data_IF_156320565249
#
_entry.id   IF_156320565249
#
_cell.length_a   1.000
_cell.length_b   1.000
_cell.length_c   1.000
_cell.angle_alpha   90.00
_cell.angle_beta   90.00
_cell.angle_gamma   90.00
#
_symmetry.space_group_name_H-M   'P 1'
#
loop_
_entity.id
_entity.type
_entity.pdbx_description
1 polymer ?
#
# COMPACT_ATOMS: atom_id res chain seq x y z
N UNK A 1 66.63 0.07 16.10
CA UNK A 1 66.27 1.23 14.90
C UNK A 1 65.00 0.18 14.63
N UNK A 2 64.23 0.49 14.88
CA UNK A 2 62.74 -0.55 14.71
C UNK A 2 61.89 0.27 14.16
N UNK A 3 61.91 0.39 12.65
CA UNK A 3 60.38 0.92 11.84
C UNK A 3 59.22 0.76 12.41
N UNK A 4 58.32 1.58 13.25
CA UNK A 4 57.20 1.20 13.19
C UNK A 4 55.58 1.69 11.58
N UNK A 5 55.75 1.04 11.04
CA UNK A 5 54.70 1.32 10.23
C UNK A 5 53.27 1.11 10.77
N UNK A 6 52.66 2.22 11.01
CA UNK A 6 51.35 2.72 11.70
C UNK A 6 50.66 2.21 10.61
N UNK A 7 49.12 1.49 10.30
CA UNK A 7 47.99 1.38 9.27
C UNK A 7 47.63 2.64 8.75
N UNK A 8 47.40 2.94 7.49
CA UNK A 8 47.11 4.19 7.16
C UNK A 8 45.47 4.31 7.19
N UNK A 9 45.02 4.67 8.44
CA UNK A 9 43.08 5.02 8.17
C UNK A 9 42.94 5.44 7.07
N UNK A 10 42.35 4.94 6.23
CA UNK A 10 41.37 5.62 5.38
C UNK A 10 40.44 7.24 5.78
N UNK A 11 41.19 8.02 5.25
CA UNK A 11 40.34 9.42 5.74
C UNK A 11 39.16 8.90 4.48
N UNK A 12 38.21 9.40 4.75
CA UNK A 12 37.13 9.78 4.11
C UNK A 12 36.75 11.46 4.39
N UNK A 13 37.61 11.89 3.82
CA UNK A 13 37.67 13.35 3.20
C UNK A 13 35.61 13.07 2.04
N UNK A 14 34.56 13.54 2.77
CA UNK A 14 33.51 14.16 2.23
C UNK A 14 33.53 14.80 1.02
N UNK A 15 33.31 14.55 -0.18
CA UNK A 15 33.62 15.19 -1.09
C UNK A 15 32.81 16.64 -1.10
N UNK A 16 33.61 17.83 -0.99
CA UNK A 16 32.82 19.62 -0.52
C UNK A 16 31.78 19.88 -1.33
N UNK A 17 31.39 18.97 -2.76
CA UNK A 17 30.33 19.28 -3.33
C UNK A 17 28.89 18.07 -3.02
N UNK A 18 28.71 17.55 -2.12
CA UNK A 18 27.81 17.24 -1.29
C UNK A 18 26.95 18.06 -0.64
N UNK A 19 27.01 19.10 0.01
CA UNK A 19 26.58 20.26 0.25
C UNK A 19 25.82 20.90 -0.74
N UNK A 20 26.57 21.42 -1.57
CA UNK A 20 25.84 21.75 -2.95
C UNK A 20 24.61 21.40 -3.89
N UNK A 21 24.58 20.22 -3.61
CA UNK A 21 23.46 19.65 -4.42
C UNK A 21 22.03 19.75 -4.04
N UNK A 22 22.22 20.37 -2.45
CA UNK A 22 20.73 20.60 -2.00
C UNK A 22 20.89 21.82 -1.56
N UNK A 23 19.72 23.15 -2.28
CA UNK A 23 19.34 24.04 -1.67
C UNK A 23 18.82 24.24 -0.77
N UNK A 24 19.32 24.94 0.06
CA UNK A 24 18.37 25.07 1.58
C UNK A 24 17.32 25.17 1.61
N UNK A 25 16.59 24.59 2.30
CA UNK A 25 15.07 24.14 2.67
C UNK A 25 15.02 25.60 2.73
N UNK A 26 14.22 26.29 1.81
CA UNK A 26 13.52 28.16 2.72
C UNK A 26 12.46 27.51 3.00
N UNK A 27 12.26 28.13 4.29
CA UNK A 27 11.29 27.80 5.81
C UNK A 27 10.50 26.73 5.61
N UNK A 28 10.92 26.29 6.68
CA UNK A 28 9.91 25.13 7.12
C UNK A 28 8.64 26.20 7.93
N UNK A 29 7.65 25.50 6.98
CA UNK A 29 5.91 26.10 7.55
C UNK A 29 5.31 24.92 7.92
N UNK A 30 5.70 24.56 9.03
CA UNK A 30 5.27 23.65 10.24
C UNK A 30 3.37 23.28 9.50
N UNK A 31 3.00 24.23 9.34
CA UNK A 31 1.28 24.19 8.77
C UNK A 31 1.07 23.98 7.50
N UNK A 32 2.03 23.12 6.79
CA UNK A 32 2.00 23.04 5.49
C UNK A 32 1.65 21.29 5.57
N UNK A 33 2.81 20.96 6.38
CA UNK A 33 2.77 19.23 7.21
C UNK A 33 1.72 18.52 8.00
N UNK A 34 1.14 19.78 8.93
CA UNK A 34 0.40 19.33 9.73
C UNK A 34 -1.57 19.34 8.69
N UNK A 35 -1.48 19.79 7.61
CA UNK A 35 -2.34 19.93 6.59
C UNK A 35 -2.01 18.71 5.70
N UNK A 36 -1.25 18.05 5.32
CA UNK A 36 -0.90 16.65 4.54
C UNK A 36 -1.28 16.00 5.50
N UNK A 37 -0.78 16.12 7.10
CA UNK A 37 -1.69 15.12 7.59
C UNK A 37 -3.02 14.67 8.26
N UNK A 38 -3.63 16.46 8.29
CA UNK A 38 -4.72 16.00 8.06
C UNK A 38 -5.94 15.43 6.87
N UNK A 39 -4.84 16.16 5.67
CA UNK A 39 -5.67 15.56 4.24
C UNK A 39 -5.83 13.74 4.65
N UNK A 40 -4.21 13.10 4.87
CA UNK A 40 -3.63 11.63 4.84
C UNK A 40 -5.14 11.00 5.63
N UNK A 41 -5.08 11.46 6.85
CA UNK A 41 -5.84 11.00 8.09
C UNK A 41 -7.61 11.17 7.82
N UNK A 42 -8.44 11.74 7.29
CA UNK A 42 -9.07 12.34 6.59
C UNK A 42 -9.97 11.44 5.47
N UNK A 43 -9.16 11.13 4.38
CA UNK A 43 -8.67 9.94 3.35
C UNK A 43 -9.16 8.96 4.02
N UNK A 44 -7.62 8.53 5.08
CA UNK A 44 -7.28 6.91 5.45
C UNK A 44 -8.87 6.88 6.27
N UNK A 45 -9.42 7.44 7.36
CA UNK A 45 -10.66 7.45 7.67
C UNK A 45 -11.96 6.89 6.85
N UNK A 46 -11.85 8.08 5.41
CA UNK A 46 -13.28 8.01 4.37
C UNK A 46 -12.59 5.94 3.50
N UNK A 47 -11.29 5.70 3.60
CA UNK A 47 -11.18 4.76 3.25
C UNK A 47 -11.34 3.24 4.15
N UNK A 48 -11.10 3.53 4.86
CA UNK A 48 -11.60 2.58 5.98
C UNK A 48 -12.79 2.16 6.29
N UNK A 49 -13.76 3.29 5.89
CA UNK A 49 -15.32 3.16 5.65
C UNK A 49 -15.80 2.44 4.44
N UNK A 50 -14.96 2.57 3.21
CA UNK A 50 -15.32 2.26 2.43
C UNK A 50 -14.91 0.81 2.32
N UNK A 51 -13.96 0.56 2.57
CA UNK A 51 -13.42 -0.99 2.53
C UNK A 51 -14.09 -1.94 3.24
N UNK A 52 -14.85 -1.50 3.98
CA UNK A 52 -15.97 -2.55 4.81
C UNK A 52 -17.26 -2.23 4.35
N UNK A 53 -17.25 -1.07 4.01
CA UNK A 53 -19.21 -1.20 3.22
C UNK A 53 -19.17 -1.52 1.86
N UNK A 54 -18.10 -1.23 1.06
CA UNK A 54 -18.46 -2.21 -0.34
C UNK A 54 -18.96 -3.00 -0.70
N UNK A 55 -17.83 -4.46 0.19
CA UNK A 55 -18.92 -5.71 -0.04
C UNK A 55 -19.97 -6.05 0.46
N UNK A 56 -20.23 -5.30 1.76
CA UNK A 56 -21.68 -5.37 1.78
C UNK A 56 -23.09 -4.90 0.68
N UNK A 57 -22.21 -3.55 0.80
CA UNK A 57 -23.06 -3.13 -0.31
C UNK A 57 -23.17 -3.98 -1.84
N UNK A 58 -22.15 -4.27 -2.33
CA UNK A 58 -22.33 -5.61 -3.48
C UNK A 58 -22.55 -6.82 -3.38
N UNK A 59 -22.75 -7.11 -2.46
CA UNK A 59 -23.01 -9.04 -2.11
C UNK A 59 -24.69 -8.75 -1.77
N UNK A 60 -24.35 -8.18 -0.32
CA UNK A 60 -25.67 -8.29 0.53
C UNK A 60 -27.12 -7.06 0.25
N UNK A 61 -26.64 -6.31 0.00
CA UNK A 61 -27.16 -4.68 -0.49
C UNK A 61 -28.10 -5.64 -1.91
N UNK A 62 -26.93 -4.96 -2.79
CA UNK A 62 -27.23 -5.33 -4.19
C UNK A 62 -27.78 -6.56 -4.73
N UNK A 63 -27.05 -7.78 -4.39
CA UNK A 63 -27.21 -9.18 -4.57
C UNK A 63 -26.26 -9.68 -5.78
N UNK A 64 -25.50 -8.71 -5.83
CA UNK A 64 -24.34 -8.99 -7.18
C UNK A 64 -23.31 -10.43 -6.79
N UNK A 65 -22.79 -10.80 -7.49
CA UNK A 65 -22.05 -11.40 -7.43
C UNK A 65 -20.69 -11.34 -7.40
N UNK A 66 -19.84 -12.02 -6.49
CA UNK A 66 -18.23 -11.66 -6.15
C UNK A 66 -17.39 -11.33 -7.80
N UNK A 67 -17.77 -12.03 -8.49
CA UNK A 67 -17.18 -11.59 -9.80
C UNK A 67 -17.61 -10.06 -10.10
N UNK A 68 -18.97 -9.42 -9.91
CA UNK A 68 -18.92 -7.86 -9.79
C UNK A 68 -18.15 -7.39 -8.95
N UNK A 69 -18.19 -7.66 -8.07
CA UNK A 69 -16.71 -6.95 -6.68
C UNK A 69 -15.83 -7.42 -7.01
N UNK A 70 -15.43 -8.56 -7.76
CA UNK A 70 -13.63 -8.34 -8.12
C UNK A 70 -13.80 -7.43 -9.59
N UNK A 71 -14.87 -7.15 -10.21
CA UNK A 71 -14.62 -6.47 -11.71
C UNK A 71 -14.25 -4.95 -10.99
N UNK A 72 -15.08 -4.64 -9.98
CA UNK A 72 -15.21 -3.11 -9.30
C UNK A 72 -13.71 -2.53 -8.70
N UNK A 73 -13.15 -4.19 -7.92
CA UNK A 73 -11.60 -3.82 -7.53
C UNK A 73 -10.68 -3.79 -8.74
N UNK A 74 -10.62 -4.44 -9.91
CA UNK A 74 -10.23 -4.27 -10.94
C UNK A 74 -9.81 -3.11 -11.68
N UNK A 75 -11.11 -2.15 -12.00
CA UNK A 75 -11.33 -1.40 -12.08
C UNK A 75 -10.42 -0.41 -11.56
N UNK A 76 -10.98 -0.35 -9.91
CA UNK A 76 -9.88 0.64 -9.14
C UNK A 76 -8.82 0.40 -9.25
N UNK A 77 -7.91 -0.67 -9.22
CA UNK A 77 -6.79 -1.24 -8.61
C UNK A 77 -5.96 -0.82 -10.53
N UNK A 78 -6.62 -0.59 -11.36
CA UNK A 78 -6.28 -0.16 -12.76
C UNK A 78 -5.94 1.01 -12.94
N UNK A 79 -7.16 1.82 -12.29
CA UNK A 79 -7.22 3.31 -12.51
C UNK A 79 -6.32 3.58 -11.55
N UNK A 80 -5.74 3.55 -10.54
CA UNK A 80 -5.62 3.69 -9.41
C UNK A 80 -3.88 3.75 -9.87
N UNK A 81 -3.39 2.72 -10.75
CA UNK A 81 -2.14 2.92 -11.34
C UNK A 81 -1.48 3.53 -12.73
N UNK A 82 -3.12 4.10 -13.65
CA UNK A 82 -2.93 4.94 -14.67
C UNK A 82 -2.80 6.19 -14.12
N UNK A 83 -3.96 6.56 -13.18
CA UNK A 83 -3.87 8.17 -12.15
C UNK A 83 -2.63 8.32 -11.73
N UNK A 84 -1.98 7.41 -11.31
CA UNK A 84 -0.59 7.63 -10.11
C UNK A 84 0.27 8.05 -11.14
N UNK A 85 0.76 7.09 -12.31
CA UNK A 85 1.42 8.10 -13.33
C UNK A 85 0.73 9.16 -13.92
N UNK A 86 -0.10 9.40 -14.36
CA UNK A 86 -0.86 10.80 -14.23
C UNK A 86 -0.54 11.70 -13.58
N UNK A 87 -0.62 11.60 -12.56
CA UNK A 87 -0.41 12.36 -11.07
C UNK A 87 0.85 12.94 -11.38
N UNK A 88 1.49 11.86 -11.44
CA UNK A 88 3.21 12.18 -11.16
C UNK A 88 3.34 13.09 -12.13
N UNK A 89 3.13 13.05 -13.67
CA UNK A 89 3.65 13.85 -14.67
C UNK A 89 2.86 15.43 -14.67
N UNK A 90 1.65 15.32 -14.02
CA UNK A 90 1.23 16.63 -14.03
C UNK A 90 1.76 17.18 -12.67
N UNK A 91 1.92 16.98 -11.58
CA UNK A 91 2.76 17.49 -10.66
C UNK A 91 4.57 17.63 -10.63
N UNK A 92 4.81 17.13 -12.06
CA UNK A 92 6.73 17.36 -12.83
C UNK A 92 6.19 18.34 -13.71
N UNK A 93 4.95 18.18 -14.45
CA UNK A 93 5.17 19.40 -15.68
C UNK A 93 4.09 20.72 -15.05
N UNK A 94 3.26 20.81 -14.22
CA UNK A 94 2.26 21.81 -13.80
C UNK A 94 2.74 22.64 -12.84
N UNK A 95 1.91 21.78 -11.36
CA UNK A 95 2.26 22.51 -10.04
C UNK A 95 1.69 21.24 -9.36
N UNK A 96 2.82 20.46 -8.22
CA UNK A 96 2.23 19.55 -7.14
C UNK A 96 1.50 19.76 -6.46
N UNK A 97 0.61 21.16 -6.25
CA UNK A 97 -0.21 21.28 -5.39
C UNK A 97 -2.08 21.00 -6.27
N UNK A 98 -1.57 21.64 -7.70
CA UNK A 98 -2.82 21.19 -8.68
C UNK A 98 -3.31 19.68 -8.35
N UNK A 99 -2.13 18.82 -9.11
CA UNK A 99 -2.08 17.43 -9.07
C UNK A 99 -2.55 16.69 -7.46
N UNK A 100 -2.11 17.15 -6.55
CA UNK A 100 -2.79 16.71 -5.39
C UNK A 100 -4.43 16.95 -4.44
N UNK A 101 -4.26 18.61 -5.40
CA UNK A 101 -6.14 18.65 -5.49
C UNK A 101 -6.54 17.91 -6.29
N UNK A 102 -6.55 17.52 -7.28
CA UNK A 102 -7.35 16.52 -8.42
C UNK A 102 -7.25 15.42 -7.72
N UNK A 103 -5.92 14.93 -7.17
CA UNK A 103 -6.12 13.31 -6.89
C UNK A 103 -7.05 13.37 -5.52
N UNK A 104 -6.52 14.53 -4.74
CA UNK A 104 -7.35 14.43 -3.49
C UNK A 104 -9.09 14.71 -3.08
N UNK A 105 -9.40 15.26 -4.11
CA UNK A 105 -11.07 15.27 -4.78
C UNK A 105 -11.51 13.95 -5.04
N UNK A 106 -11.30 13.68 -6.12
CA UNK A 106 -11.05 12.05 -6.16
C UNK A 106 -11.96 10.97 -5.12
N UNK A 107 -11.80 11.15 -4.03
CA UNK A 107 -12.26 10.23 -3.52
C UNK A 107 -13.58 10.57 -2.79
N UNK A 108 -13.64 11.89 -2.25
CA UNK A 108 -15.20 12.11 -1.92
C UNK A 108 -16.08 12.19 -3.19
N UNK A 109 -15.70 12.69 -4.56
CA UNK A 109 -16.81 12.55 -5.61
C UNK A 109 -17.03 11.04 -5.83
N UNK A 110 -16.02 9.72 -6.04
CA UNK A 110 -16.29 8.92 -5.89
C UNK A 110 -17.57 8.48 -5.39
N UNK A 111 -16.89 8.67 -3.96
CA UNK A 111 -18.14 8.17 -2.67
C UNK A 111 -19.27 8.51 -2.99
N UNK A 112 -19.69 10.13 -3.17
CA UNK A 112 -20.96 10.67 -3.39
C UNK A 112 -21.23 9.75 -4.97
N UNK A 113 -20.64 9.46 -5.51
CA UNK A 113 -21.20 9.11 -6.93
C UNK A 113 -21.95 7.59 -6.46
N UNK A 114 -21.35 6.65 -5.53
CA UNK A 114 -21.76 5.47 -5.11
C UNK A 114 -23.60 5.75 -3.77
N UNK A 115 -22.90 7.12 -3.24
CA UNK A 115 -24.38 7.19 -2.48
C UNK A 115 -25.60 7.70 -3.68
N UNK A 116 -25.04 8.24 -4.34
CA UNK A 116 -26.28 9.01 -5.49
C UNK A 116 -27.12 8.14 -6.08
N UNK A 117 -26.46 6.71 -6.67
CA UNK A 117 -26.42 5.68 -7.58
C UNK A 117 -25.66 4.14 -7.14
N UNK A 118 -26.46 3.45 -7.25
CA UNK A 118 -25.55 2.07 -6.59
C UNK A 118 -26.02 1.20 -7.57
N UNK A 119 -26.03 1.44 -8.76
CA UNK A 119 -26.30 1.27 -10.07
C UNK A 119 -24.67 -0.03 -10.17
N UNK A 120 -24.36 -0.66 -10.96
CA UNK A 120 -23.18 -1.48 -11.35
C UNK A 120 -22.18 -0.56 -11.66
N UNK A 121 -22.89 -0.10 -13.18
CA UNK A 121 -21.75 0.78 -14.04
C UNK A 121 -21.54 1.87 -13.20
N UNK A 122 -22.47 2.50 -12.16
CA UNK A 122 -22.08 3.70 -11.17
C UNK A 122 -20.79 3.45 -10.65
N UNK A 123 -21.15 1.82 -10.10
CA UNK A 123 -20.06 1.38 -9.19
C UNK A 123 -18.81 1.29 -9.71
N UNK A 124 -18.91 0.69 -11.06
CA UNK A 124 -17.21 0.71 -11.98
C UNK A 124 -17.05 1.85 -12.19
N UNK A 125 -17.62 3.01 -12.40
CA UNK A 125 -17.31 4.17 -12.83
C UNK A 125 -16.52 5.13 -11.71
N UNK A 126 -17.65 4.88 -10.12
CA UNK A 126 -16.99 5.46 -9.06
C UNK A 126 -15.65 4.83 -8.42
N UNK A 127 -15.25 3.70 -8.80
CA UNK A 127 -14.01 2.62 -8.70
C UNK A 127 -12.86 3.29 -9.72
N UNK A 128 -13.33 3.45 -10.49
CA UNK A 128 -12.37 4.52 -11.71
C UNK A 128 -11.79 5.86 -11.29
N UNK A 129 -12.81 6.13 -10.72
CA UNK A 129 -12.21 7.61 -10.03
C UNK A 129 -11.75 7.44 -8.66
N UNK A 130 -12.05 6.75 -7.81
CA UNK A 130 -11.52 6.96 -6.67
C UNK A 130 -10.40 5.81 -6.18
N UNK A 131 -10.69 5.01 -7.19
CA UNK A 131 -9.16 3.55 -6.86
C UNK A 131 -9.64 2.71 -5.77
N UNK A 132 -11.37 2.47 -6.10
CA UNK A 132 -11.63 1.28 -5.11
C UNK A 132 -10.49 0.01 -5.13
N UNK A 133 -9.58 0.26 -4.66
CA UNK A 133 -8.74 -0.95 -3.82
C UNK A 133 -8.42 -1.66 -2.88
N UNK A 134 -8.85 -2.82 -2.16
CA UNK A 134 -8.61 -3.38 -1.36
C UNK A 134 -7.42 -3.94 -0.81
N UNK A 135 -6.33 -3.96 -2.09
CA UNK A 135 -5.07 -4.33 -1.88
C UNK A 135 -4.44 -3.56 -1.13
N UNK A 136 -4.09 -2.38 -0.90
CA UNK A 136 -3.41 -1.19 -0.34
C UNK A 136 -4.18 -0.48 1.24
N UNK A 137 -4.92 -0.78 1.50
CA UNK A 137 -6.35 0.28 2.22
C UNK A 137 -5.57 -0.22 3.73
N UNK A 138 -5.29 -0.76 4.20
CA UNK A 138 -4.77 -0.87 5.68
C UNK A 138 -3.43 -0.23 6.05
N UNK A 139 -2.79 0.03 4.83
CA UNK A 139 -2.09 1.53 5.64
C UNK A 139 -1.32 2.25 4.34
N UNK A 140 -2.38 2.60 3.56
CA UNK A 140 -1.80 4.09 2.78
C UNK A 140 -2.21 3.73 0.97
N UNK A 141 -2.44 2.75 0.76
CA UNK A 141 -2.55 2.39 -0.80
C UNK A 141 -3.81 1.75 -1.23
N UNK A 142 -4.94 1.62 -0.58
CA UNK A 142 -6.65 2.04 -0.54
C UNK A 142 -6.99 2.63 -1.54
N UNK A 143 -8.35 3.30 -1.23
CA UNK A 143 -9.18 3.89 -1.34
C UNK A 143 -8.18 5.52 -1.90
N UNK A 144 -8.42 6.30 -3.24
CA UNK A 144 -7.57 7.19 -3.19
C UNK A 144 -5.81 7.35 -3.50
N UNK A 145 -5.51 5.74 -3.79
CA UNK A 145 -4.45 5.10 -4.05
C UNK A 145 -3.58 6.16 -4.94
N UNK A 146 -4.10 6.94 -6.22
CA UNK A 146 -3.55 7.53 -7.15
C UNK A 146 -2.91 8.69 -6.46
N UNK A 147 -3.22 10.02 -5.39
CA UNK A 147 -2.62 10.52 -4.19
C UNK A 147 -1.30 10.55 -3.92
N UNK A 148 -0.90 9.02 -3.76
CA UNK A 148 0.35 8.25 -3.06
C UNK A 148 1.41 9.24 -3.21
N UNK A 149 2.05 9.15 -5.00
CA UNK A 149 2.72 9.28 -5.26
C UNK A 149 3.19 10.94 -5.38
N UNK A 150 1.90 11.88 -5.65
CA UNK A 150 2.05 13.13 -4.98
C UNK A 150 2.40 13.59 -4.08
N UNK A 151 1.87 13.27 -2.63
CA UNK A 151 1.91 13.20 -1.54
C UNK A 151 3.21 13.03 -0.92
N UNK A 152 3.78 11.79 -1.64
CA UNK A 152 5.14 11.45 -1.47
C UNK A 152 6.19 12.52 -2.18
N UNK A 153 6.19 12.83 -3.09
CA UNK A 153 6.87 14.42 -3.45
C UNK A 153 6.76 14.98 -2.86
N UNK A 154 5.30 15.71 -1.94
CA UNK A 154 5.63 16.71 -1.97
C UNK A 154 6.28 16.28 0.26
N UNK A 155 5.96 15.86 0.57
CA UNK A 155 6.61 15.04 1.83
C UNK A 155 8.30 15.30 1.79
N UNK A 156 9.09 14.85 0.24
CA UNK A 156 10.05 14.79 0.13
C UNK A 156 10.70 16.43 -0.45
N UNK A 157 9.56 17.77 -0.67
CA UNK A 157 9.89 18.50 -1.00
C UNK A 157 9.94 19.50 0.67
N UNK A 158 9.22 19.03 1.64
CA UNK A 158 8.52 19.44 2.83
C UNK A 158 9.71 19.30 3.75
N UNK A 159 10.46 17.91 3.62
CA UNK A 159 11.24 17.18 4.87
C UNK A 159 12.81 17.16 4.36
N UNK A 160 13.91 17.27 5.16
CA UNK A 160 14.80 17.00 5.09
C UNK A 160 15.56 15.57 4.79
N UNK A 161 16.55 15.21 4.34
CA UNK A 161 16.62 13.86 4.13
C UNK A 161 16.25 13.26 5.35
N UNK A 162 17.04 13.75 6.67
CA UNK A 162 17.40 13.21 7.86
C UNK A 162 15.88 12.90 8.67
N UNK A 163 14.82 13.56 8.34
CA UNK A 163 13.71 13.75 8.73
C UNK A 163 12.50 13.06 8.05
N UNK A 164 12.66 12.59 6.54
CA UNK A 164 12.05 12.07 5.84
C UNK A 164 10.91 10.80 5.98
N UNK A 165 12.14 9.99 6.62
CA UNK A 165 12.04 8.59 7.09
C UNK A 165 10.83 8.84 8.10
N UNK A 166 11.28 9.55 8.94
CA UNK A 166 10.40 9.57 10.31
C UNK A 166 9.07 10.03 10.18
N UNK A 167 8.91 10.65 9.40
CA UNK A 167 7.57 11.49 8.55
C UNK A 167 7.11 10.68 7.60
N UNK A 168 7.64 9.61 7.22
CA UNK A 168 6.88 8.25 6.31
C UNK A 168 6.22 7.83 7.21
N UNK A 169 6.93 7.14 8.25
CA UNK A 169 6.59 6.35 9.34
C UNK A 169 5.18 6.93 9.84
N UNK A 170 5.49 7.88 10.70
CA UNK A 170 4.51 8.49 10.97
C UNK A 170 3.12 8.75 10.38
N UNK A 171 2.96 9.12 8.95
CA UNK A 171 2.24 9.37 8.40
C UNK A 171 1.37 8.03 8.06
N UNK A 172 2.07 6.86 7.78
CA UNK A 172 1.68 5.23 7.85
C UNK A 172 1.11 5.09 8.87
N UNK A 173 1.51 5.29 9.86
CA UNK A 173 0.80 4.75 11.33
C UNK A 173 -0.15 5.30 11.62
N UNK A 174 -0.53 6.55 11.33
CA UNK A 174 -1.24 7.49 11.64
C UNK A 174 -2.86 7.12 10.82
N UNK A 175 -2.20 7.03 9.22
CA UNK A 175 -3.04 5.99 8.81
C UNK A 175 -3.67 5.64 8.49
N UNK A 176 -3.01 4.00 9.29
CA UNK A 176 -3.49 2.89 9.26
C UNK A 176 -4.31 3.05 10.57
N UNK A 177 -4.13 3.39 12.07
CA UNK A 177 -4.99 4.48 13.03
C UNK A 177 -6.34 4.92 12.59
N UNK A 178 -6.25 6.23 11.76
CA UNK A 178 -7.30 6.69 10.93
C UNK A 178 -8.33 5.90 10.18
N UNK A 179 -7.71 4.84 9.50
CA UNK A 179 -8.50 3.60 8.98
C UNK A 179 -9.07 2.93 9.69
N UNK A 180 -8.67 2.34 10.79
CA UNK A 180 -9.38 1.59 11.89
C UNK A 180 -10.37 2.41 12.64
N UNK A 181 -10.22 3.44 13.29
CA UNK A 181 -11.35 4.90 13.12
C UNK A 181 -12.44 4.79 12.16
N UNK A 182 -12.17 4.78 10.95
CA UNK A 182 -12.93 4.47 9.88
C UNK A 182 -14.17 3.66 9.46
N UNK A 183 -13.19 2.46 9.35
CA UNK A 183 -14.00 0.95 10.13
C UNK A 183 -14.70 1.24 11.15
N UNK A 184 -14.65 1.38 12.02
CA UNK A 184 -15.52 1.79 13.17
C UNK A 184 -16.48 2.43 13.20
N UNK A 185 -16.67 3.66 11.96
CA UNK A 185 -17.61 4.54 12.44
C UNK A 185 -18.98 3.81 11.17
N UNK A 186 -18.55 2.59 10.55
CA UNK A 186 -19.66 1.88 9.98
C UNK A 186 -20.42 1.12 10.32
N UNK A 187 -19.93 0.97 11.80
CA UNK A 187 -21.06 0.72 12.53
C UNK A 187 -22.77 1.46 12.82
N UNK A 188 -22.06 2.73 12.98
CA UNK A 188 -23.17 3.95 13.04
C UNK A 188 -24.24 4.48 12.14
N UNK A 189 -23.49 4.23 10.92
CA UNK A 189 -24.00 4.17 9.32
C UNK A 189 -24.52 3.32 8.55
N UNK A 190 -25.81 3.56 7.97
CA UNK A 190 -26.29 2.17 7.14
C UNK A 190 -25.74 2.64 5.64
N UNK A 191 -25.34 1.22 4.97
CA UNK A 191 -24.35 0.98 3.95
C UNK A 191 -24.85 2.40 2.99
N UNK A 192 -25.35 2.90 2.97
CA UNK A 192 -25.85 4.12 1.90
C UNK A 192 -24.70 5.23 2.32
N UNK A 193 -25.39 5.53 3.41
CA UNK A 193 -24.93 6.89 4.81
C UNK A 193 -23.48 6.58 4.39
N UNK A 194 -23.06 5.52 4.58
CA UNK A 194 -21.55 5.49 5.21
C UNK A 194 -20.66 5.89 4.06
N UNK A 195 -21.16 5.76 2.47
CA UNK A 195 -20.53 6.37 1.58
C UNK A 195 -20.59 8.06 1.45
N UNK A 196 -21.56 8.41 2.18
CA UNK A 196 -21.96 10.26 2.37
C UNK A 196 -21.24 10.71 3.43
N UNK A 197 -21.12 9.85 4.48
CA UNK A 197 -20.28 10.07 5.38
C UNK A 197 -18.42 10.22 4.95
N UNK A 198 -18.20 9.14 4.19
CA UNK A 198 -17.01 9.14 3.82
C UNK A 198 -16.73 10.07 3.05
N UNK A 199 -17.48 10.28 1.78
CA UNK A 199 -17.39 11.69 0.84
C UNK A 199 -17.35 12.98 1.73
N UNK A 200 -18.11 13.11 2.85
CA UNK A 200 -17.86 14.68 3.38
C UNK A 200 -16.44 14.61 4.47
N UNK A 201 -16.10 13.50 5.16
CA UNK A 201 -15.15 13.47 5.49
C UNK A 201 -13.84 13.89 4.61
N UNK A 202 -13.40 13.00 3.83
CA UNK A 202 -12.24 12.99 2.43
C UNK A 202 -12.50 14.29 1.80
N UNK A 203 -14.09 14.81 1.75
CA UNK A 203 -13.86 16.26 0.84
C UNK A 203 -13.50 17.29 1.81
N UNK A 204 -13.42 17.26 3.08
CA UNK A 204 -12.96 18.58 3.99
C UNK A 204 -11.35 18.50 4.48
N UNK A 205 -10.58 16.68 4.16
CA UNK A 205 -9.74 16.83 3.69
C UNK A 205 -8.81 17.39 2.97
N UNK A 206 -9.96 17.37 1.83
CA UNK A 206 -9.21 17.48 0.64
C UNK A 206 -9.60 19.14 0.48
N UNK A 207 -10.55 19.40 0.61
CA UNK A 207 -10.83 21.30 0.88
C UNK A 207 -9.45 21.86 1.87
N UNK A 208 -9.19 21.25 2.60
CA UNK A 208 -7.73 21.63 3.81
C UNK A 208 -6.60 21.76 2.68
N UNK A 209 -6.37 20.98 1.55
CA UNK A 209 -5.31 21.21 0.99
C UNK A 209 -4.91 22.81 0.26
N UNK A 210 -6.57 23.04 0.14
CA UNK A 210 -6.76 24.50 -0.69
C UNK A 210 -5.84 25.61 -0.23
N UNK A 211 -5.26 25.59 1.37
CA UNK A 211 -4.35 26.24 1.78
C UNK A 211 -2.88 25.61 1.57
N UNK A 212 -3.02 24.63 1.53
CA UNK A 212 -1.40 24.29 1.32
C UNK A 212 -0.34 25.39 0.47
N UNK A 213 0.90 25.60 1.21
CA UNK A 213 1.94 26.12 0.29
C UNK A 213 3.09 25.53 -0.15
N UNK A 214 3.49 24.82 -1.26
CA UNK A 214 4.55 24.24 -1.56
C UNK A 214 5.49 24.80 -2.45
N UNK A 215 6.91 24.89 -1.71
CA UNK A 215 8.08 25.40 -2.56
C UNK A 215 8.21 24.79 -4.11
N UNK A 216 8.28 25.55 -5.22
CA UNK A 216 8.44 25.21 -6.33
C UNK A 216 10.10 24.50 -6.08
N UNK A 217 10.20 23.39 -6.95
CA UNK A 217 11.65 22.64 -7.06
C UNK A 217 12.24 22.42 -8.39
N UNK A 218 13.30 23.32 -8.43
CA UNK A 218 14.01 22.86 -9.07
C UNK A 218 14.30 21.09 -9.85
N UNK A 219 13.59 20.67 -10.26
CA UNK A 219 14.38 19.34 -10.80
C UNK A 219 15.73 18.83 -10.89
N UNK A 220 16.52 18.47 -10.50
CA UNK A 220 17.93 18.21 -11.02
C UNK A 220 18.20 17.10 -11.91
N UNK A 221 18.66 17.71 -13.03
CA UNK A 221 19.33 16.54 -14.38
C UNK A 221 19.13 15.47 -13.43
N UNK A 222 18.85 14.40 -14.29
CA UNK A 222 19.08 12.81 -14.22
C UNK A 222 20.47 12.54 -14.81
N UNK A 223 21.15 12.32 -13.64
CA UNK A 223 22.87 11.96 -14.25
C UNK A 223 22.66 10.21 -14.52
N UNK A 224 22.59 10.11 -16.27
CA UNK A 224 22.58 8.92 -16.89
C UNK A 224 23.83 8.02 -16.72
N UNK A 225 23.72 6.95 -15.89
CA UNK A 225 24.48 5.53 -15.19
C UNK A 225 23.34 4.23 -15.48
N UNK A 226 24.50 3.17 -15.82
CA UNK A 226 24.52 2.32 -16.66
C UNK A 226 23.59 1.07 -15.89
N UNK A 227 22.49 0.59 -16.57
CA UNK A 227 21.54 -0.42 -16.01
C UNK A 227 22.12 -1.67 -15.04
N UNK A 228 21.54 -1.95 -14.33
CA UNK A 228 21.35 -3.24 -14.26
C UNK A 228 20.13 -4.13 -14.05
N UNK A 229 19.53 -4.53 -15.72
CA UNK A 229 18.46 -4.86 -15.96
C UNK A 229 18.01 -6.60 -15.60
N UNK A 230 19.22 -7.29 -15.02
CA UNK A 230 19.18 -8.30 -13.98
C UNK A 230 18.09 -8.03 -12.96
N UNK A 231 18.27 -7.11 -11.93
CA UNK A 231 18.11 -6.99 -10.72
C UNK A 231 16.67 -6.12 -10.95
N UNK A 232 16.27 -5.49 -11.93
CA UNK A 232 14.81 -4.85 -12.25
C UNK A 232 14.17 -6.13 -12.69
N UNK A 233 13.95 -6.64 -13.06
CA UNK A 233 13.58 -8.22 -13.64
C UNK A 233 13.53 -8.86 -13.12
N UNK A 234 14.40 -9.36 -11.63
CA UNK A 234 14.28 -10.24 -10.41
C UNK A 234 12.97 -9.42 -9.28
N UNK A 235 12.98 -8.23 -9.62
CA UNK A 235 11.95 -7.81 -8.89
C UNK A 235 10.59 -7.47 -9.44
N UNK A 236 10.49 -7.39 -10.58
CA UNK A 236 9.21 -7.68 -11.66
C UNK A 236 8.99 -8.57 -11.39
N UNK A 237 9.67 -9.96 -11.10
CA UNK A 237 9.16 -11.28 -11.23
C UNK A 237 8.66 -11.46 -9.80
N UNK A 238 9.05 -10.95 -9.12
CA UNK A 238 8.80 -11.30 -7.92
C UNK A 238 7.98 -10.44 -7.31
N UNK A 239 7.64 -9.33 -7.75
CA UNK A 239 6.32 -8.21 -7.51
C UNK A 239 5.33 -8.54 -8.30
N UNK A 240 5.35 -9.16 -9.69
CA UNK A 240 3.99 -9.83 -10.00
C UNK A 240 3.51 -10.58 -9.28
N UNK A 241 4.39 -12.36 -8.84
CA UNK A 241 3.69 -12.63 -7.95
C UNK A 241 3.27 -12.32 -7.02
N UNK A 242 4.13 -11.54 -5.90
CA UNK A 242 3.35 -10.91 -4.57
C UNK A 242 1.78 -10.29 -5.50
N UNK A 243 1.53 -9.86 -6.54
CA UNK A 243 0.64 -9.20 -6.65
C UNK A 243 -0.76 -9.72 -7.01
N UNK A 244 -0.29 -11.07 -7.94
CA UNK A 244 -1.19 -12.31 -8.46
C UNK A 244 -1.60 -12.82 -6.21
N UNK A 245 -0.52 -13.46 -5.68
CA UNK A 245 -0.94 -13.77 -4.04
C UNK A 245 -2.07 -12.77 -3.28
N UNK A 246 -1.22 -11.15 -3.66
CA UNK A 246 -2.29 -10.27 -2.98
C UNK A 246 -3.79 -10.32 -3.37
N UNK A 247 -4.00 -10.38 -5.05
CA UNK A 247 -5.13 -10.08 -5.57
C UNK A 247 -6.57 -11.85 -4.97
N UNK A 248 -5.52 -12.86 -5.04
CA UNK A 248 -6.26 -13.68 -4.52
C UNK A 248 -7.14 -13.62 -3.49
N UNK A 249 -6.27 -13.12 -2.72
CA UNK A 249 -6.72 -13.67 -1.53
C UNK A 249 -7.52 -11.37 -0.43
N UNK A 250 -6.26 -10.80 -0.81
CA UNK A 250 -6.89 -9.79 -0.10
C UNK A 250 -8.49 -8.75 -0.45
N UNK A 251 -8.91 -9.07 -1.40
CA UNK A 251 -10.26 -8.35 -1.54
C UNK A 251 -11.11 -9.15 -1.04
N UNK A 252 -11.05 -10.49 -0.97
CA UNK A 252 -11.58 -11.80 -0.67
C UNK A 252 -11.76 -11.92 0.52
N UNK A 253 -10.83 -11.11 1.84
CA UNK A 253 -11.24 -11.90 2.80
C UNK A 253 -12.52 -11.39 3.90
N UNK A 254 -12.85 -10.14 3.48
CA UNK A 254 -14.32 -9.78 4.15
C UNK A 254 -15.42 -10.41 3.86
N UNK A 255 -15.57 -10.50 1.94
CA UNK A 255 -16.39 -11.41 0.98
C UNK A 255 -16.51 -12.87 1.72
N UNK A 256 -15.05 -13.36 2.25
CA UNK A 256 -14.94 -14.74 2.69
C UNK A 256 -15.57 -14.94 3.60
N UNK A 257 -15.75 -13.88 4.85
CA UNK A 257 -16.25 -13.94 6.29
C UNK A 257 -18.32 -14.06 6.30
N UNK A 258 -17.93 -13.10 5.18
CA UNK A 258 -19.68 -12.78 4.36
C UNK A 258 -20.21 -14.13 3.97
N UNK A 259 -19.68 -14.70 3.24
CA UNK A 259 -20.53 -15.57 2.74
C UNK A 259 -20.30 -16.80 3.63
N UNK A 260 -19.32 -17.40 4.04
CA UNK A 260 -19.08 -18.73 4.82
C UNK A 260 -19.76 -18.90 6.08
N UNK A 261 -20.08 -17.33 6.93
CA UNK A 261 -19.63 -17.11 8.34
C UNK A 261 -21.24 -16.49 8.66
N UNK A 262 -21.52 -15.75 7.57
CA UNK A 262 -22.92 -14.51 7.45
C UNK A 262 -22.41 -13.88 8.70
N UNK A 263 -21.12 -12.91 9.08
CA UNK A 263 -21.00 -12.03 9.58
C UNK A 263 -21.70 -10.63 9.35
N UNK A 264 -22.38 -10.56 10.01
CA UNK A 264 -23.12 -8.89 9.48
C UNK A 264 -21.80 -8.08 9.75
N UNK A 265 -22.05 -6.45 9.26
CA UNK A 265 -21.33 -5.58 8.53
C UNK A 265 -20.78 -4.84 9.97
N UNK A 266 -21.74 -4.30 10.85
CA UNK A 266 -21.14 -4.11 12.00
C UNK A 266 -19.55 -4.84 13.21
N UNK A 267 -19.98 -6.47 12.81
CA UNK A 267 -19.21 -6.87 13.65
C UNK A 267 -17.66 -7.11 12.95
N UNK A 268 -17.89 -6.92 11.23
CA UNK A 268 -16.77 -7.29 10.35
C UNK A 268 -16.03 -5.77 10.52
N UNK A 269 -16.96 -4.86 10.67
CA UNK A 269 -16.20 -3.36 11.04
C UNK A 269 -15.46 -3.75 12.08
N UNK A 270 -15.75 -3.40 13.68
CA UNK A 270 -14.63 -3.76 14.67
C UNK A 270 -13.60 -5.30 14.42
N UNK A 271 -13.89 -6.23 13.93
CA UNK A 271 -12.62 -6.61 13.47
C UNK A 271 -11.27 -5.80 12.03
N UNK A 272 -12.05 -5.69 11.64
CA UNK A 272 -11.05 -4.70 10.26
C UNK A 272 -10.67 -3.39 11.17
N UNK A 273 -11.26 -2.91 12.31
CA UNK A 273 -10.57 -1.97 12.82
C UNK A 273 -9.18 -2.36 13.71
N UNK A 274 -9.74 -3.20 14.33
CA UNK A 274 -8.79 -4.37 14.81
C UNK A 274 -7.56 -4.99 14.46
N UNK A 275 -7.55 -5.17 13.28
CA UNK A 275 -6.79 -5.68 12.34
C UNK A 275 -5.91 -4.75 12.00
N UNK A 276 -6.49 -3.47 11.66
CA UNK A 276 -5.69 -2.26 11.02
C UNK A 276 -5.09 -1.87 12.29
N UNK A 277 -5.41 -1.93 13.36
CA UNK A 277 -4.88 -1.70 14.56
C UNK A 277 -3.27 -2.15 14.70
N UNK A 278 -3.59 -3.34 14.66
CA UNK A 278 -2.87 -4.58 14.75
C UNK A 278 -1.47 -4.67 13.62
N UNK A 279 -2.02 -4.33 12.38
CA UNK A 279 -0.93 -3.73 11.21
C UNK A 279 -0.41 -2.80 11.68
N UNK A 280 -0.82 -1.56 11.67
CA UNK A 280 -0.33 -0.67 12.64
C UNK A 280 0.63 -0.34 13.27
N UNK A 281 0.62 -1.20 14.42
CA UNK A 281 1.90 -1.66 15.15
C UNK A 281 3.11 -2.46 14.88
N UNK A 282 2.87 -3.53 14.13
CA UNK A 282 3.40 -4.11 13.16
C UNK A 282 4.11 -3.60 12.15
N UNK A 283 3.62 -2.13 11.60
CA UNK A 283 4.50 -1.40 10.70
C UNK A 283 5.76 -0.79 11.60
N UNK A 284 6.03 -0.61 12.89
CA UNK A 284 6.89 0.07 13.49
C UNK A 284 7.47 -0.84 14.06
N UNK A 285 6.85 -2.19 14.57
CA UNK A 285 7.83 -3.28 15.12
C UNK A 285 8.65 -4.38 13.53
N UNK A 286 8.41 -3.93 12.18
CA UNK A 286 9.40 -4.22 11.07
C UNK A 286 10.79 -3.82 10.75
N UNK A 287 11.12 -2.86 11.19
CA UNK A 287 12.67 -2.34 11.51
C UNK A 287 13.41 -3.60 12.68
N UNK A 288 12.78 -3.53 13.58
CA UNK A 288 13.43 -4.32 14.34
C UNK A 288 13.48 -6.22 13.72
N UNK A 289 12.90 -6.43 13.12
CA UNK A 289 12.29 -8.00 12.71
C UNK A 289 13.56 -8.25 11.75
N UNK A 290 13.64 -6.87 10.93
CA UNK A 290 14.71 -6.96 9.97
C UNK A 290 16.05 -6.65 10.65
N UNK A 291 16.42 -6.04 11.08
CA UNK A 291 17.27 -6.30 12.52
C UNK A 291 17.90 -7.24 13.00
N UNK A 292 16.88 -8.60 13.28
CA UNK A 292 17.09 -9.51 14.09
C UNK A 292 17.65 -10.40 13.45
N UNK A 293 16.41 -10.68 12.18
CA UNK A 293 16.58 -12.16 10.88
C UNK A 293 17.49 -11.81 9.58
N UNK A 294 17.60 -10.31 9.62
CA UNK A 294 18.14 -10.24 7.68
C UNK A 294 17.13 -9.68 6.90
N UNK A 295 16.99 -9.15 6.11
CA UNK A 295 16.71 -8.47 5.08
C UNK A 295 15.74 -10.33 4.28
N UNK A 296 16.26 -11.56 3.97
CA UNK A 296 15.88 -11.87 3.12
C UNK A 296 15.54 -13.16 4.01
N UNK A 297 15.76 -13.35 4.85
CA UNK A 297 15.02 -14.19 5.66
C UNK A 297 13.72 -13.74 6.76
N UNK A 298 13.50 -12.31 7.08
CA UNK A 298 12.21 -11.97 7.73
C UNK A 298 10.96 -11.81 6.66
N UNK A 299 11.28 -11.51 5.73
CA UNK A 299 10.22 -11.65 4.31
C UNK A 299 9.79 -13.01 4.14
N UNK A 300 10.68 -14.12 3.78
CA UNK A 300 10.37 -15.49 3.60
C UNK A 300 9.31 -15.78 4.91
N UNK A 301 9.82 -15.54 6.08
CA UNK A 301 9.38 -16.38 7.74
C UNK A 301 7.92 -15.97 7.46
N UNK A 302 7.57 -14.41 7.35
CA UNK A 302 6.39 -13.73 7.57
C UNK A 302 5.64 -13.69 6.41
N UNK A 303 5.99 -14.46 5.11
CA UNK A 303 5.20 -14.97 4.30
C UNK A 303 4.59 -16.68 4.00
N UNK A 304 5.28 -17.56 4.60
CA UNK A 304 5.86 -18.26 5.01
C UNK A 304 4.86 -19.22 6.29
N UNK A 305 4.57 -17.88 7.30
CA UNK A 305 4.08 -17.70 8.29
C UNK A 305 2.32 -17.77 7.59
N UNK A 306 2.31 -16.49 7.17
CA UNK A 306 0.97 -15.70 6.76
C UNK A 306 0.45 -16.71 5.54
N UNK A 307 1.23 -17.70 5.03
CA UNK A 307 0.68 -19.08 4.06
C UNK A 307 0.31 -19.90 4.70
N UNK A 308 0.83 -20.36 5.65
CA UNK A 308 0.49 -21.18 6.93
C UNK A 308 -0.86 -21.14 7.61
N UNK A 309 -1.27 -19.76 7.71
CA UNK A 309 -1.99 -19.42 8.94
C UNK A 309 -3.47 -19.24 7.98
N UNK A 310 -3.04 -18.66 6.28
CA UNK A 310 -4.26 -18.71 5.55
C UNK A 310 -4.99 -20.29 4.94
N UNK A 311 -3.55 -20.91 4.50
CA UNK A 311 -4.25 -22.48 4.53
C UNK A 311 -4.45 -23.08 5.83
N UNK A 312 -4.45 -23.06 7.10
CA UNK A 312 -5.13 -23.54 8.28
C UNK A 312 -6.80 -22.96 8.19
N UNK A 313 -6.89 -21.50 7.49
CA UNK A 313 -8.39 -20.70 7.64
C UNK A 313 -9.20 -21.69 6.50
N UNK A 314 -8.90 -21.63 5.35
CA UNK A 314 -9.41 -22.45 4.48
C UNK A 314 -9.78 -23.91 4.91
N UNK A 315 -8.52 -24.62 5.34
CA UNK A 315 -8.69 -26.14 5.85
C UNK A 315 -9.69 -26.20 7.36
N UNK A 316 -9.84 -25.62 7.92
CA UNK A 316 -10.32 -25.53 9.39
C UNK A 316 -11.74 -24.37 9.36
N UNK A 317 -12.68 -24.71 9.11
CA UNK A 317 -13.80 -23.91 8.87
C UNK A 317 -14.57 -23.61 10.48
N UNK A 318 -13.61 -22.97 11.51
CA UNK A 318 -13.69 -22.78 12.72
C UNK A 318 -13.68 -20.94 12.77
N UNK A 319 -14.95 -19.88 12.75
CA UNK A 319 -15.51 -18.83 12.96
C UNK A 319 -14.14 -17.62 13.65
N UNK A 320 -13.62 -18.54 14.98
CA UNK A 320 -12.80 -18.18 15.97
C UNK A 320 -11.21 -18.48 15.46
N UNK A 321 -10.95 -19.52 14.95
CA UNK A 321 -9.70 -19.93 14.25
C UNK A 321 -9.24 -18.39 12.69
N UNK A 322 -10.41 -18.16 12.51
CA UNK A 322 -10.64 -17.62 10.96
C UNK A 322 -10.34 -16.35 11.06
N UNK A 323 -10.91 -15.36 12.40
CA UNK A 323 -10.82 -14.46 13.09
C UNK A 323 -9.62 -13.76 13.48
N UNK A 324 -9.02 -14.62 14.23
CA UNK A 324 -7.63 -14.84 14.45
C UNK A 324 -6.67 -14.81 13.55
N UNK A 325 -6.83 -15.45 12.74
CA UNK A 325 -5.92 -15.90 11.12
C UNK A 325 -6.52 -14.14 10.48
N UNK A 326 -7.36 -13.42 10.60
CA UNK A 326 -7.49 -12.53 10.07
C UNK A 326 -7.02 -11.65 10.60
N UNK A 327 -7.21 -11.21 12.15
CA UNK A 327 -6.47 -10.11 13.04
C UNK A 327 -5.07 -10.09 12.34
N UNK A 328 -4.32 -10.81 12.60
CA UNK A 328 -2.95 -11.58 12.50
C UNK A 328 -2.64 -11.15 10.82
N UNK A 329 -2.99 -11.68 9.83
CA UNK A 329 -2.81 -11.97 8.67
C UNK A 329 -2.18 -10.32 7.62
N UNK A 330 -2.68 -9.53 8.32
CA UNK A 330 -2.46 -7.80 7.64
C UNK A 330 -1.02 -7.48 8.10
N UNK A 331 -0.94 -7.39 9.59
CA UNK A 331 0.19 -7.40 10.44
C UNK A 331 1.65 -7.99 9.64
N UNK A 332 1.52 -9.39 9.86
CA UNK A 332 2.35 -9.94 8.96
C UNK A 332 2.54 -9.54 7.37
N UNK A 333 1.74 -9.42 6.59
CA UNK A 333 1.60 -8.52 5.17
C UNK A 333 2.33 -7.46 5.01
N UNK A 334 2.40 -6.39 5.95
CA UNK A 334 2.95 -5.14 6.40
C UNK A 334 4.03 -4.95 6.75
N UNK A 335 4.42 -5.47 7.94
CA UNK A 335 5.91 -6.29 8.49
C UNK A 335 7.17 -6.38 7.25
N UNK A 336 7.14 -7.20 6.10
CA UNK A 336 7.61 -7.64 5.10
C UNK A 336 7.80 -6.09 4.12
N UNK A 337 7.19 -5.23 4.30
CA UNK A 337 7.16 -3.63 2.99
C UNK A 337 8.13 -3.21 3.30
N UNK A 338 8.63 -2.45 4.25
CA UNK A 338 9.83 -1.54 4.35
C UNK A 338 11.44 -2.16 4.14
N UNK A 339 11.21 -3.46 4.27
CA UNK A 339 12.89 -4.15 4.05
C UNK A 339 12.49 -4.82 2.55
N UNK A 340 11.56 -4.68 1.93
CA UNK A 340 11.12 -5.17 0.74
C UNK A 340 11.59 -3.40 -0.42
N UNK A 341 10.80 -2.47 0.37
CA UNK A 341 11.52 -1.17 -0.51
C UNK A 341 12.85 -0.79 -0.17
N UNK A 342 13.38 -0.93 0.63
CA UNK A 342 15.00 -1.15 1.25
C UNK A 342 16.13 -1.69 0.12
N UNK A 343 15.68 -2.92 -0.46
CA UNK A 343 16.47 -3.20 -1.22
C UNK A 343 16.11 -3.59 -2.23
N UNK A 344 14.99 -3.06 -2.92
CA UNK A 344 14.74 -2.23 -4.52
C UNK A 344 15.92 -1.08 -4.12
N UNK A 345 15.94 -0.30 -3.16
CA UNK A 345 16.55 1.04 -3.12
C UNK A 345 17.96 0.76 -3.35
N UNK A 346 18.69 -0.35 -2.32
CA UNK A 346 19.75 -0.76 -2.60
C UNK A 346 20.63 -1.21 -3.61
N UNK A 347 19.68 -1.90 -3.94
CA UNK A 347 20.42 -2.84 -5.11
C UNK A 347 19.75 -2.29 -7.09
N UNK A 348 19.29 -1.34 -7.04
CA UNK A 348 19.03 -0.69 -7.80
C UNK A 348 19.91 1.27 -7.86
N UNK A 349 20.99 1.31 -8.67
CA UNK A 349 21.35 2.42 -8.53
C UNK A 349 20.73 4.12 -9.22
N UNK A 350 20.86 5.18 -9.01
CA UNK A 350 20.43 6.86 -9.70
C UNK A 350 19.44 6.51 -10.16
N UNK A 351 19.34 6.63 -11.70
CA UNK A 351 18.15 7.22 -12.19
C UNK A 351 17.24 6.06 -12.88
N UNK A 352 17.74 4.79 -12.76
CA UNK A 352 16.75 3.26 -12.91
C UNK A 352 15.76 3.25 -11.87
N UNK A 353 16.04 3.72 -10.72
CA UNK A 353 15.36 3.33 -9.06
C UNK A 353 13.80 3.45 -9.31
N UNK A 354 13.29 4.75 -10.17
CA UNK A 354 12.28 5.19 -10.76
C UNK A 354 11.53 4.29 -11.11
N UNK A 355 12.66 3.79 -12.15
CA UNK A 355 11.51 3.11 -13.45
C UNK A 355 11.78 1.36 -13.23
N UNK A 356 12.41 0.87 -11.85
CA UNK A 356 12.57 -0.29 -11.15
C UNK A 356 11.48 -0.31 -10.24
N UNK A 357 10.77 0.67 -9.51
CA UNK A 357 9.72 0.87 -8.93
C UNK A 357 8.51 0.82 -9.30
N UNK A 358 8.06 1.57 -10.94
CA UNK A 358 6.83 1.80 -11.26
C UNK A 358 6.62 0.92 -12.24
N UNK A 359 8.34 -0.23 -12.72
CA UNK A 359 7.88 -1.18 -13.24
C UNK A 359 7.12 -2.47 -12.17
N UNK A 360 8.05 -2.59 -10.77
CA UNK A 360 7.42 -3.79 -10.17
C UNK A 360 5.78 -3.14 -9.40
N UNK A 361 5.67 -1.87 -9.28
CA UNK A 361 4.28 -1.37 -9.38
C UNK A 361 3.34 -1.98 -10.38
N UNK A 362 3.44 -1.64 -11.44
CA UNK A 362 2.86 -2.00 -12.53
C UNK A 362 2.58 -3.38 -12.56
N UNK A 363 3.71 -4.18 -13.06
CA UNK A 363 3.30 -5.86 -13.07
C UNK A 363 2.70 -6.55 -11.25
N UNK A 364 3.24 -6.03 -10.43
CA UNK A 364 2.01 -6.47 -9.40
C UNK A 364 0.94 -5.91 -9.36
N UNK A 365 0.34 -5.10 -9.65
CA UNK A 365 -1.01 -4.32 -9.85
C UNK A 365 -1.93 -5.00 -10.79
N UNK A 366 -1.32 -4.60 -12.29
CA UNK A 366 -1.69 -6.07 -13.33
C UNK A 366 -2.27 -7.88 -12.82
N UNK A 367 -0.80 -8.10 -12.27
CA UNK A 367 -1.00 -9.32 -11.75
C UNK A 367 -1.81 -9.69 -10.87
N UNK A 368 -2.23 -8.75 -9.64
CA UNK A 368 -3.20 -8.42 -8.99
C UNK A 368 -4.89 -8.53 -9.43
N UNK A 369 -4.83 -7.47 -10.90
CA UNK A 369 -6.15 -7.57 -11.32
C UNK A 369 -6.53 -8.94 -11.76
N UNK A 370 -5.72 -9.66 -12.29
CA UNK A 370 -6.01 -10.95 -13.03
C UNK A 370 -6.35 -11.90 -11.82
N UNK A 371 -5.71 -11.88 -10.80
CA UNK A 371 -6.23 -12.83 -9.71
C UNK A 371 -7.52 -12.38 -9.26
N UNK A 372 -7.81 -10.81 -8.77
CA UNK A 372 -9.24 -10.60 -8.28
C UNK A 372 -10.18 -10.93 -9.26
N UNK A 373 -10.20 -11.21 -10.64
CA UNK A 373 -10.93 -11.64 -11.41
C UNK A 373 -11.07 -13.46 -11.32
N UNK A 374 -9.85 -14.11 -10.90
CA UNK A 374 -9.85 -15.79 -11.01
C UNK A 374 -10.37 -15.47 -9.19
N UNK A 375 -10.43 -15.22 -8.50
CA UNK A 375 -10.80 -15.27 -7.26
C UNK A 375 -12.84 -15.29 -7.08
N UNK A 376 -12.94 -14.11 -7.97
CA UNK A 376 -14.70 -13.60 -7.70
C UNK A 376 -14.86 -14.52 -8.66
N UNK A 377 -14.23 -15.25 -9.53
CA UNK A 377 -14.73 -16.67 -10.29
C UNK A 377 -15.08 -17.97 -9.27
N UNK A 378 -14.04 -17.90 -9.18
CA UNK A 378 -14.19 -19.26 -7.97
C UNK A 378 -15.04 -19.20 -6.92
N UNK A 379 -15.35 -18.06 -6.34
CA UNK A 379 -15.82 -18.13 -5.32
C UNK A 379 -17.84 -17.78 -5.77
N UNK A 380 -18.34 -17.50 -7.19
CA UNK A 380 -19.47 -17.58 -7.73
C UNK A 380 -19.97 -19.09 -7.64
N UNK A 381 -18.66 -19.82 -8.48
CA UNK A 381 -18.79 -21.32 -8.54
C UNK A 381 -18.40 -22.42 -7.45
N UNK A 382 -18.92 -21.46 -6.17
CA UNK A 382 -18.72 -22.35 -5.00
C UNK A 382 -17.67 -22.62 -4.53
N UNK A 383 -16.50 -22.61 -5.38
CA UNK A 383 -15.31 -23.04 -4.98
C UNK A 383 -14.42 -21.87 -4.03
N UNK A 384 -15.07 -21.64 -3.16
CA UNK A 384 -14.15 -20.86 -2.06
C UNK A 384 -12.90 -20.77 -1.37
N UNK A 385 -12.56 -22.15 -1.53
CA UNK A 385 -11.27 -22.44 -1.02
C UNK A 385 -9.88 -22.26 -1.61
N UNK A 386 -10.46 -22.70 -2.97
CA UNK A 386 -9.53 -22.81 -4.01
C UNK A 386 -8.43 -21.60 -4.50
N UNK A 387 -9.06 -20.30 -4.23
CA UNK A 387 -7.84 -18.97 -4.37
C UNK A 387 -6.78 -18.86 -3.03
N UNK A 388 -7.15 -19.71 -2.02
CA UNK A 388 -6.15 -20.37 -0.58
C UNK A 388 -5.45 -20.88 -1.35
N UNK A 389 -5.60 -22.28 -1.86
CA UNK A 389 -4.25 -23.22 -2.04
C UNK A 389 -3.56 -22.62 -3.49
N UNK A 390 -4.43 -21.79 -4.25
CA UNK A 390 -3.52 -20.94 -5.53
C UNK A 390 -2.61 -20.61 -4.78
N UNK A 391 -3.20 -19.05 -3.74
CA UNK A 391 -2.09 -18.36 -2.95
C UNK A 391 -0.94 -19.27 -2.37
N UNK A 392 -1.44 -20.23 -1.85
CA UNK A 392 0.03 -21.03 -1.45
C UNK A 392 0.81 -21.68 -2.19
N UNK A 393 0.05 -22.01 -3.78
CA UNK A 393 1.28 -22.12 -4.32
C UNK A 393 1.70 -21.23 -4.72
N UNK A 394 1.31 -20.38 -5.53
CA UNK A 394 1.94 -18.37 -5.82
C UNK A 394 3.17 -18.31 -4.81
N UNK A 395 2.86 -18.59 -3.26
CA UNK A 395 3.35 -17.77 -2.15
C UNK A 395 4.75 -19.00 -2.19
N UNK A 396 4.54 -20.49 -2.65
CA UNK A 396 5.96 -20.98 -2.37
C UNK A 396 6.46 -20.62 -3.84
N UNK A 397 6.18 -20.51 -4.84
CA UNK A 397 7.33 -19.89 -5.95
C UNK A 397 7.86 -18.74 -5.66
N UNK A 398 7.02 -18.09 -4.74
CA UNK A 398 7.55 -16.55 -4.29
C UNK A 398 8.81 -16.67 -3.08
N UNK A 399 8.78 -17.68 -2.44
CA UNK A 399 9.38 -17.82 -1.36
C UNK A 399 10.82 -18.20 -1.82
N UNK A 400 10.67 -19.27 -2.58
CA UNK A 400 11.95 -20.05 -3.20
C UNK A 400 12.76 -19.15 -4.32
N UNK A 401 11.99 -18.01 -4.72
CA UNK A 401 12.30 -17.51 -6.07
C UNK A 401 13.30 -15.76 -4.96
N UNK A 402 12.67 -15.47 -4.36
CA UNK A 402 13.30 -14.57 -2.85
C UNK A 402 14.88 -15.31 -2.71
N UNK A 403 14.52 -16.34 -1.52
CA UNK A 403 16.02 -17.10 -1.92
C UNK A 403 17.02 -17.29 -2.90
N UNK A 404 16.35 -17.73 -3.42
CA UNK A 404 17.34 -18.08 -4.78
C UNK A 404 17.85 -16.53 -5.53
N UNK A 405 17.34 -15.56 -5.60
CA UNK A 405 17.96 -14.14 -6.35
C UNK A 405 18.19 -13.54 -5.28
N UNK A 406 18.18 -13.64 -3.89
CA UNK A 406 18.35 -12.64 -2.92
C UNK A 406 19.08 -12.91 -1.72
N UNK A 407 19.33 -14.64 -1.78
CA UNK A 407 20.12 -15.67 -0.54
C UNK A 407 21.71 -15.36 -0.56
N UNK A 408 22.30 -15.35 -1.74
CA UNK A 408 23.32 -15.64 -1.14
C UNK A 408 24.21 -14.29 -0.79
N UNK A 409 23.90 -13.32 -1.05
CA UNK A 409 23.98 -11.75 -0.60
C UNK A 409 23.87 -11.40 0.96
N UNK A 410 23.08 -12.40 1.62
CA UNK A 410 23.01 -11.96 2.95
C UNK A 410 24.01 -13.07 4.08
N UNK A 411 25.05 -13.29 3.37
CA UNK A 411 26.52 -14.18 4.01
C UNK A 411 27.59 -13.16 3.89
N UNK A 412 27.44 -12.06 3.00
CA UNK A 412 28.78 -11.04 3.53
C UNK A 412 28.70 -9.77 4.21
N UNK A 413 27.23 -9.37 4.48
CA UNK A 413 26.95 -8.34 5.58
C UNK A 413 27.04 -8.97 7.27
N UNK A 414 27.15 -10.50 7.44
CA UNK A 414 27.46 -10.72 8.58
C UNK A 414 29.11 -10.65 9.00
N UNK A 415 29.96 -10.54 8.27
CA UNK A 415 31.43 -10.73 8.57
C UNK A 415 32.16 -9.54 8.34
N UNK A 416 31.11 -8.23 8.41
CA UNK A 416 31.97 -7.01 9.03
C UNK A 416 31.31 -6.29 10.64
#
# INVERSE_FOLDING_TARGET
MKDETHPHTPNYTTPPDAAAAYPPVRSHHPGNLALLIFFRITRSIAGGMMIVALPYLVLNTLHQTTLALGAIYVAGVMSTAVLAVAAGQLADRWHPKGALLITGFMVPLSAWMVYANQSFPMLLAASIVGGFAATGSLIGGGVGGAAQPVQSSVIARLSTPNNRTRYYSILAFLSGIAGAGGAMLVHYFSTRHTFLAAGVISFVGAAALIAITIPEYVASQPIARKQSNRAIRHFSITGALNGLSQGLITPFLIPFFVLVYHLSRSRMAIYTAIASILASIALLAAPALERRLGFVRSITFTRALGTALLLLMASWHNLWIGLIIYLITPALRIAALPAQQSAIINRVEGDSMGRALALNQVTRLSASSIAMICTGVLFDVSEIEMPFFLFAGVMAVNIYLYYRFFGHDGQNNTAQ
#
